data_IF_029485652384
#
_entry.id   IF_029485652384
#
_cell.length_a   1.000
_cell.length_b   1.000
_cell.length_c   1.000
_cell.angle_alpha   90.00
_cell.angle_beta   90.00
_cell.angle_gamma   90.00
#
_symmetry.space_group_name_H-M   'P 1'
#
loop_
_entity.id
_entity.type
_entity.pdbx_description
1 polymer ?
#
# COMPACT_ATOMS: atom_id res chain seq x y z
N UNK A 1 -28.66 -25.72 -23.16
CA UNK A 1 -28.53 -25.74 -21.71
C UNK A 1 -26.85 -25.28 -21.62
N UNK A 2 -26.45 -23.77 -21.31
CA UNK A 2 -25.13 -23.50 -20.95
C UNK A 2 -24.47 -23.61 -19.67
N UNK A 3 -24.13 -24.55 -19.39
CA UNK A 3 -23.35 -24.32 -17.79
C UNK A 3 -22.84 -23.15 -17.47
N UNK A 4 -22.82 -22.37 -16.80
CA UNK A 4 -22.59 -21.11 -15.67
C UNK A 4 -21.24 -22.14 -15.41
N UNK A 5 -20.34 -20.83 -16.03
CA UNK A 5 -18.68 -20.89 -15.34
C UNK A 5 -18.86 -20.44 -13.92
N UNK A 6 -19.05 -21.96 -13.14
CA UNK A 6 -19.02 -21.42 -11.40
C UNK A 6 -17.58 -20.66 -11.48
N UNK A 7 -17.46 -19.55 -10.62
CA UNK A 7 -16.54 -18.90 -10.35
C UNK A 7 -15.76 -19.94 -9.37
N UNK A 8 -14.59 -20.06 -9.62
CA UNK A 8 -13.52 -21.00 -8.57
C UNK A 8 -14.01 -20.23 -7.45
N UNK A 9 -14.54 -20.90 -6.31
CA UNK A 9 -14.68 -20.09 -4.86
C UNK A 9 -13.53 -21.05 -4.19
N UNK A 10 -12.15 -20.02 -4.02
CA UNK A 10 -11.18 -20.15 -3.29
C UNK A 10 -11.71 -20.60 -1.72
N UNK A 11 -11.17 -21.90 -1.34
CA UNK A 11 -11.07 -21.47 -0.13
C UNK A 11 -10.05 -21.36 0.51
N UNK A 12 -10.41 -20.74 2.03
CA UNK A 12 -9.06 -20.30 2.67
C UNK A 12 -9.08 -20.55 4.15
N UNK A 13 -8.16 -21.21 4.60
CA UNK A 13 -8.29 -21.87 6.45
C UNK A 13 -7.42 -20.59 6.91
N UNK A 14 -8.42 -20.07 7.89
CA UNK A 14 -8.45 -18.97 8.97
C UNK A 14 -8.41 -19.60 10.65
N UNK A 15 -7.33 -18.92 10.91
CA UNK A 15 -7.48 -19.48 12.43
C UNK A 15 -7.59 -18.13 13.66
N UNK A 16 -7.82 -18.36 14.17
CA UNK A 16 -8.51 -16.98 15.40
C UNK A 16 -7.30 -16.62 16.09
N UNK A 17 -7.04 -15.58 15.86
CA UNK A 17 -5.35 -15.34 16.73
C UNK A 17 -6.26 -13.95 18.05
N UNK A 18 -5.41 -14.05 19.07
CA UNK A 18 -5.23 -13.30 20.55
C UNK A 18 -3.94 -12.29 20.57
N UNK A 19 -3.53 -12.76 19.87
CA UNK A 19 -1.80 -12.52 19.88
C UNK A 19 -1.90 -10.74 19.21
N UNK A 20 -1.32 -10.06 19.97
CA UNK A 20 -1.48 -8.77 19.36
C UNK A 20 0.31 -8.08 19.85
N UNK A 21 0.85 -7.13 19.38
CA UNK A 21 2.19 -6.51 19.22
C UNK A 21 2.97 -6.82 17.87
N UNK A 22 3.72 -6.20 17.78
CA UNK A 22 4.56 -5.88 17.05
C UNK A 22 5.75 -7.39 16.71
N UNK A 23 6.34 -7.96 18.13
CA UNK A 23 7.42 -8.78 18.51
C UNK A 23 6.87 -10.19 17.68
N UNK A 24 5.01 -10.04 18.39
CA UNK A 24 4.85 -11.68 18.24
C UNK A 24 4.30 -11.70 16.79
N UNK A 25 3.86 -10.74 15.72
CA UNK A 25 3.42 -10.59 14.69
C UNK A 25 4.54 -10.85 13.82
N UNK A 26 5.98 -10.40 13.77
CA UNK A 26 7.47 -10.74 13.42
C UNK A 26 7.25 -12.16 13.20
N UNK A 27 6.92 -12.97 14.37
CA UNK A 27 7.23 -13.96 14.79
C UNK A 27 6.10 -15.16 13.82
N UNK A 28 5.20 -14.84 13.62
CA UNK A 28 4.06 -15.31 13.05
C UNK A 28 4.40 -15.59 11.44
N UNK A 29 5.21 -13.83 11.43
CA UNK A 29 5.23 -13.64 9.70
C UNK A 29 6.65 -15.14 9.49
N UNK A 30 7.57 -14.89 10.44
CA UNK A 30 8.56 -16.23 10.38
C UNK A 30 8.40 -17.62 10.44
N UNK A 31 7.01 -17.83 10.78
CA UNK A 31 6.69 -19.18 11.10
C UNK A 31 5.42 -19.21 9.60
N UNK A 32 6.00 -18.56 9.07
CA UNK A 32 4.70 -18.25 7.59
C UNK A 32 3.00 -18.30 7.62
N UNK A 33 2.70 -17.53 8.65
CA UNK A 33 1.80 -17.03 9.04
C UNK A 33 1.75 -15.67 8.76
N UNK A 34 0.62 -15.09 7.93
CA UNK A 34 0.13 -13.85 7.97
C UNK A 34 -1.47 -13.20 8.15
N UNK A 35 -1.04 -12.28 9.38
CA UNK A 35 -1.88 -11.56 10.19
C UNK A 35 -2.92 -11.17 9.36
N UNK A 36 -4.20 -11.47 9.41
CA UNK A 36 -5.64 -10.65 8.63
C UNK A 36 -6.45 -10.13 9.33
N UNK A 37 -7.30 -8.90 8.86
CA UNK A 37 -8.67 -8.82 9.65
C UNK A 37 -9.63 -9.42 8.72
N UNK A 38 -10.88 -10.00 9.55
CA UNK A 38 -12.00 -10.07 8.91
C UNK A 38 -13.10 -9.33 9.80
N UNK A 39 -13.64 -8.66 8.62
CA UNK A 39 -14.51 -7.74 9.17
C UNK A 39 -15.81 -7.60 8.08
N UNK A 40 -17.08 -7.17 8.42
CA UNK A 40 -18.34 -7.07 7.55
C UNK A 40 -19.88 -6.68 8.37
N UNK A 41 -20.73 -6.54 7.70
CA UNK A 41 -21.43 -5.81 7.79
C UNK A 41 -22.31 -7.10 8.94
N UNK A 42 -22.18 -7.95 8.94
CA UNK A 42 -23.23 -9.06 9.96
C UNK A 42 -22.18 -10.06 10.82
N UNK A 43 -20.99 -9.11 11.26
CA UNK A 43 -19.80 -10.15 12.25
C UNK A 43 -19.22 -8.48 12.48
N UNK A 44 -18.47 -9.05 13.95
CA UNK A 44 -17.58 -7.71 14.49
C UNK A 44 -16.08 -8.34 13.51
N UNK A 45 -15.44 -7.23 13.65
CA UNK A 45 -13.84 -7.20 12.99
C UNK A 45 -13.29 -8.06 14.04
N UNK A 46 -13.00 -9.19 13.59
CA UNK A 46 -12.16 -10.21 14.06
C UNK A 46 -10.58 -10.07 13.24
N UNK A 47 -9.43 -10.56 14.52
CA UNK A 47 -8.01 -10.96 13.90
C UNK A 47 -8.08 -12.41 13.50
N UNK A 48 -7.74 -12.64 12.55
CA UNK A 48 -7.07 -13.71 12.08
C UNK A 48 -5.84 -14.20 11.90
N UNK A 49 -5.48 -15.29 11.33
CA UNK A 49 -4.11 -15.57 10.53
C UNK A 49 -4.07 -16.62 9.91
N UNK A 50 -3.79 -16.29 8.54
CA UNK A 50 -3.78 -17.12 7.56
C UNK A 50 -2.41 -17.40 7.31
N UNK A 51 -2.59 -18.92 6.10
CA UNK A 51 -1.09 -19.37 6.06
C UNK A 51 -0.87 -18.90 4.79
N UNK A 52 0.17 -18.49 4.61
CA UNK A 52 1.51 -17.76 3.42
C UNK A 52 1.10 -18.36 2.42
N UNK A 53 1.63 -19.56 2.14
CA UNK A 53 1.42 -20.36 0.85
C UNK A 53 -0.06 -20.52 0.29
N UNK A 54 -1.37 -20.70 0.72
CA UNK A 54 -2.41 -20.51 0.31
C UNK A 54 -2.42 -19.36 -0.01
N UNK A 55 -2.13 -18.30 0.38
CA UNK A 55 -3.02 -16.61 0.07
C UNK A 55 -1.87 -16.58 -1.18
N UNK A 56 -1.12 -16.72 -1.16
CA UNK A 56 -0.13 -16.29 -2.12
C UNK A 56 -0.42 -17.11 -3.39
N UNK A 57 -1.09 -18.35 -3.66
CA UNK A 57 -1.25 -18.95 -4.59
C UNK A 57 -2.70 -18.22 -4.98
N UNK A 58 -3.54 -17.88 -3.92
CA UNK A 58 -5.01 -17.19 -4.34
C UNK A 58 -4.55 -15.99 -5.21
N UNK A 59 -3.53 -14.88 -4.33
CA UNK A 59 -3.23 -13.66 -5.38
C UNK A 59 -3.13 -13.93 -6.70
N UNK A 60 -2.21 -14.98 -6.83
CA UNK A 60 -1.80 -15.25 -8.02
C UNK A 60 -2.70 -15.89 -8.61
N UNK A 61 -3.86 -15.85 -8.64
CA UNK A 61 -4.79 -16.34 -9.49
C UNK A 61 -5.14 -15.39 -10.24
N UNK A 62 -6.18 -15.52 -11.80
CA UNK A 62 -6.32 -14.80 -12.32
C UNK A 62 -7.45 -13.27 -12.28
N UNK A 63 -7.89 -13.76 -10.99
CA UNK A 63 -8.97 -12.78 -10.45
C UNK A 63 -7.86 -11.99 -9.20
N UNK A 64 -6.74 -11.92 -9.05
CA UNK A 64 -6.18 -10.72 -8.39
C UNK A 64 -6.66 -11.02 -7.48
N UNK A 65 -5.90 -9.28 -6.70
CA UNK A 65 -6.88 -8.95 -5.70
C UNK A 65 -8.02 -8.77 -4.54
N UNK A 66 -8.84 -8.78 -6.01
CA UNK A 66 -10.36 -8.77 -5.73
C UNK A 66 -10.93 -10.21 -5.90
N UNK A 67 -10.51 -11.43 -5.28
CA UNK A 67 -10.66 -12.68 -5.55
C UNK A 67 -11.44 -12.95 -4.44
N UNK A 68 -13.19 -13.52 -4.92
CA UNK A 68 -13.96 -14.34 -3.83
C UNK A 68 -13.25 -15.49 -3.24
N UNK A 69 -13.52 -15.47 -1.72
CA UNK A 69 -12.79 -16.57 -0.72
C UNK A 69 -14.01 -16.93 -0.16
N UNK A 70 -13.66 -18.14 -0.13
CA UNK A 70 -14.16 -18.94 1.53
C UNK A 70 -13.46 -19.01 2.63
N UNK A 71 -13.76 -17.98 3.48
CA UNK A 71 -13.14 -18.12 4.37
C UNK A 71 -14.07 -19.56 5.21
N UNK A 72 -12.75 -20.49 5.62
CA UNK A 72 -12.90 -21.64 6.56
C UNK A 72 -12.76 -21.22 8.00
N UNK A 73 -13.01 -21.32 9.08
CA UNK A 73 -12.38 -21.02 10.59
C UNK A 73 -12.32 -22.40 11.09
N UNK A 74 -10.64 -22.54 11.79
CA UNK A 74 -10.54 -24.12 12.36
C UNK A 74 -11.26 -24.24 13.91
N UNK A 75 -11.24 -23.02 14.49
CA UNK A 75 -11.72 -22.96 15.79
C UNK A 75 -13.10 -23.58 16.38
N UNK A 76 -12.74 -23.87 17.72
CA UNK A 76 -13.86 -24.59 17.93
C UNK A 76 -15.42 -23.99 17.76
N UNK A 77 -15.75 -22.81 17.03
CA UNK A 77 -17.04 -22.58 16.35
C UNK A 77 -16.51 -22.33 14.55
N UNK A 78 -16.32 -23.54 14.25
CA UNK A 78 -16.48 -23.57 12.52
C UNK A 78 -17.93 -22.40 12.13
N UNK A 79 -16.93 -21.81 11.39
CA UNK A 79 -17.48 -21.11 10.38
C UNK A 79 -17.19 -21.11 9.19
N UNK A 80 -17.92 -20.76 8.03
CA UNK A 80 -17.74 -20.52 6.89
C UNK A 80 -18.60 -19.62 6.50
N UNK A 81 -17.72 -18.83 5.68
CA UNK A 81 -18.20 -16.90 4.92
C UNK A 81 -17.49 -16.66 3.94
N UNK A 82 -18.38 -16.54 2.94
CA UNK A 82 -17.53 -15.79 1.71
C UNK A 82 -17.23 -14.10 1.68
N UNK A 83 -15.73 -14.22 1.89
CA UNK A 83 -15.31 -12.74 1.85
C UNK A 83 -14.73 -12.19 0.28
N UNK A 84 -14.39 -11.39 0.62
CA UNK A 84 -13.89 -10.79 -0.50
C UNK A 84 -12.14 -10.26 -0.30
N UNK A 85 -11.53 -10.45 -0.57
CA UNK A 85 -10.13 -9.36 -0.46
C UNK A 85 -10.07 -8.30 -0.69
N UNK A 86 -10.01 -7.24 0.53
CA UNK A 86 -9.98 -5.35 0.33
C UNK A 86 -9.03 -4.93 -0.09
N UNK A 87 -7.90 -5.63 0.55
CA UNK A 87 -6.50 -4.81 0.83
C UNK A 87 -5.63 -5.84 0.87
N UNK A 88 -4.66 -5.67 0.05
CA UNK A 88 -3.16 -6.06 0.53
C UNK A 88 -2.09 -5.81 0.95
N UNK A 89 -1.12 -5.59 1.78
CA UNK A 89 -0.22 -4.71 2.49
C UNK A 89 0.92 -5.65 1.77
N UNK A 90 1.76 -5.23 0.76
CA UNK A 90 3.02 -6.04 0.56
C UNK A 90 4.24 -4.93 1.68
N UNK A 91 5.43 -5.68 1.58
CA UNK A 91 6.74 -4.89 1.91
C UNK A 91 7.48 -4.68 0.72
N UNK A 92 7.64 -2.87 0.60
CA UNK A 92 8.51 -2.74 -0.64
C UNK A 92 9.77 -2.56 -0.77
N UNK A 93 10.20 -3.93 -0.05
CA UNK A 93 11.74 -3.93 -0.68
C UNK A 93 11.47 -5.35 -0.94
N UNK A 94 10.95 -6.23 -0.66
CA UNK A 94 10.81 -8.10 -0.61
C UNK A 94 9.50 -8.49 -1.48
N UNK A 95 8.32 -7.32 -1.63
CA UNK A 95 7.62 -7.91 -2.14
C UNK A 95 6.26 -9.22 -0.73
N UNK A 96 6.92 -9.43 0.01
CA UNK A 96 5.93 -10.23 1.05
C UNK A 96 4.95 -9.21 1.24
N UNK A 97 3.67 -10.41 1.25
CA UNK A 97 2.60 -9.96 2.18
C UNK A 97 2.53 -9.43 3.30
N UNK A 98 2.75 -8.66 3.70
CA UNK A 98 2.23 -8.13 5.41
C UNK A 98 1.15 -8.18 6.30
N UNK A 99 0.37 -7.90 5.18
CA UNK A 99 -1.34 -7.73 5.82
C UNK A 99 -2.50 -7.93 4.67
N UNK A 100 -3.07 -8.51 5.38
CA UNK A 100 -4.77 -8.83 4.45
C UNK A 100 -5.89 -8.62 5.04
N UNK A 101 -6.79 -7.58 4.23
CA UNK A 101 -8.55 -7.34 4.82
C UNK A 101 -9.11 -7.93 3.98
N UNK A 102 -9.77 -8.42 4.51
CA UNK A 102 -11.19 -9.87 4.16
C UNK A 102 -12.33 -8.76 4.94
N UNK A 103 -13.30 -8.46 3.82
CA UNK A 103 -14.82 -8.07 3.70
C UNK A 103 -15.36 -8.95 3.64
N UNK A 104 -16.11 -9.86 4.71
CA UNK A 104 -17.17 -10.62 4.39
C UNK A 104 -18.49 -9.85 3.95
N UNK A 105 -18.92 -10.88 3.19
CA UNK A 105 -19.83 -10.19 1.83
C UNK A 105 -21.17 -10.96 2.17
N UNK A 106 -22.05 -10.18 1.66
CA UNK A 106 -23.43 -11.17 1.47
C UNK A 106 -23.63 -11.01 -0.26
N UNK A 107 -23.68 -12.20 -0.68
CA UNK A 107 -24.06 -12.86 -1.96
C UNK A 107 -24.76 -11.66 -3.07
N UNK A 108 -26.24 -11.62 -2.46
CA UNK A 108 -27.22 -10.87 -2.83
C UNK A 108 -26.91 -9.28 -3.10
N UNK A 109 -25.95 -8.74 -2.00
CA UNK A 109 -25.57 -6.83 -1.78
C UNK A 109 -24.74 -6.73 -3.26
N UNK A 110 -24.80 -5.89 -3.44
CA UNK A 110 -24.05 -5.01 -4.25
C UNK A 110 -22.83 -4.30 -3.39
N UNK A 111 -21.35 -4.54 -4.11
CA UNK A 111 -20.39 -4.33 -3.62
C UNK A 111 -19.65 -3.09 -4.14
N UNK A 112 -18.79 -2.25 -3.49
CA UNK A 112 -18.22 -1.49 -4.60
C UNK A 112 -16.82 -1.71 -3.91
N UNK A 113 -15.81 -1.83 -5.24
CA UNK A 113 -14.59 -2.15 -5.70
C UNK A 113 -14.10 -1.42 -6.55
N UNK A 114 -12.73 -1.62 -5.98
CA UNK A 114 -11.68 -1.13 -6.85
C UNK A 114 -11.35 -2.49 -8.14
N UNK A 115 -11.25 -1.80 -9.26
CA UNK A 115 -11.23 -2.54 -10.75
C UNK A 115 -9.85 -2.07 -10.94
N UNK A 116 -8.87 -2.71 -11.48
CA UNK A 116 -7.70 -1.87 -12.67
C UNK A 116 -8.10 -2.04 -14.20
N UNK A 117 -7.43 -0.87 -14.40
CA UNK A 117 -7.74 -0.57 -15.74
C UNK A 117 -6.47 -1.10 -16.24
N UNK A 118 -6.98 -1.89 -17.75
CA UNK A 118 -5.83 -2.72 -18.71
C UNK A 118 -6.01 -2.24 -19.94
N UNK A 119 -4.60 -1.51 -20.28
CA UNK A 119 -4.17 -0.61 -21.25
C UNK A 119 -3.65 -1.58 -22.60
N UNK A 120 -4.64 -2.09 -23.21
CA UNK A 120 -4.05 -2.54 -24.36
C UNK A 120 -3.91 -1.96 -25.35
N UNK A 121 -2.48 -2.32 -26.26
CA UNK A 121 -2.16 -2.10 -27.10
C UNK A 121 -0.69 -1.22 -26.83
N UNK A 122 0.24 -0.48 -28.05
CA UNK A 122 0.76 0.53 -27.98
C UNK A 122 0.70 1.54 -29.02
N UNK A 123 0.24 2.42 -28.24
CA UNK A 123 -0.17 3.99 -28.85
C UNK A 123 0.41 4.32 -30.24
N UNK A 124 -0.06 4.74 -31.14
CA UNK A 124 0.40 5.58 -32.81
C UNK A 124 1.63 6.50 -32.23
N UNK A 125 1.40 7.27 -31.47
CA UNK A 125 2.27 8.45 -30.65
C UNK A 125 3.51 8.64 -29.98
N UNK A 126 3.42 7.52 -29.36
CA UNK A 126 4.79 6.38 -28.74
C UNK A 126 5.25 5.94 -29.46
N UNK A 127 5.20 4.98 -30.85
CA UNK A 127 5.71 4.41 -31.34
C UNK A 127 6.02 5.22 -32.64
N UNK A 128 5.70 6.34 -33.19
CA UNK A 128 6.11 7.14 -34.34
C UNK A 128 7.23 7.96 -33.60
N UNK A 129 6.25 9.02 -33.07
CA UNK A 129 6.71 10.22 -32.62
C UNK A 129 7.39 10.61 -31.11
N UNK A 130 7.77 8.73 -30.38
CA UNK A 130 8.64 8.97 -29.30
C UNK A 130 7.71 9.27 -28.02
N UNK A 131 6.66 9.71 -28.06
CA UNK A 131 5.78 9.98 -26.64
C UNK A 131 5.64 9.65 -25.81
N UNK A 132 5.68 9.90 -24.52
CA UNK A 132 5.56 8.89 -23.39
C UNK A 132 3.91 8.97 -23.04
N UNK A 133 3.56 7.74 -23.20
CA UNK A 133 2.28 6.87 -22.38
C UNK A 133 2.59 7.07 -20.79
N UNK A 134 1.04 7.81 -20.12
CA UNK A 134 1.45 8.09 -18.91
C UNK A 134 -0.15 8.03 -18.36
N UNK A 135 0.01 6.93 -17.39
CA UNK A 135 -1.33 6.06 -16.88
C UNK A 135 -1.33 7.07 -15.50
N UNK A 136 -2.43 7.61 -15.53
CA UNK A 136 -2.86 8.35 -14.13
C UNK A 136 -3.81 7.52 -12.79
N UNK A 137 -4.89 7.10 -13.88
CA UNK A 137 -6.00 6.47 -13.04
C UNK A 137 -6.29 5.58 -13.02
N UNK A 138 -4.97 4.32 -12.66
CA UNK A 138 -5.19 2.98 -12.48
C UNK A 138 -5.96 2.08 -12.19
N UNK A 139 -7.11 2.37 -11.11
CA UNK A 139 -8.08 1.74 -10.50
C UNK A 139 -9.28 2.60 -11.01
N UNK A 140 -9.92 1.96 -11.31
CA UNK A 140 -11.91 2.70 -11.43
C UNK A 140 -12.93 2.11 -10.30
N UNK A 141 -13.44 2.45 -9.42
CA UNK A 141 -14.25 2.61 -7.85
C UNK A 141 -15.77 1.87 -9.29
N UNK A 142 -15.99 0.41 -8.88
CA UNK A 142 -16.47 0.12 -9.58
C UNK A 142 -18.05 -0.55 -8.37
N UNK A 143 -19.82 -0.45 -8.90
CA UNK A 143 -20.22 -1.13 -8.06
C UNK A 143 -20.82 -2.46 -9.04
N UNK A 144 -20.57 -3.54 -8.28
CA UNK A 144 -21.36 -5.00 -8.91
C UNK A 144 -21.79 -6.07 -8.21
N UNK A 145 -22.17 -7.13 -8.51
CA UNK A 145 -22.68 -8.03 -7.52
C UNK A 145 -21.14 -9.13 -7.49
N UNK A 146 -20.99 -9.35 -6.14
CA UNK A 146 -19.94 -10.36 -5.69
C UNK A 146 -20.02 -11.38 -6.91
N UNK A 147 -20.33 -12.43 -7.36
CA UNK A 147 -20.48 -13.26 -8.43
C UNK A 147 -20.47 -12.74 -9.81
N UNK A 148 -20.18 -11.18 -9.65
CA UNK A 148 -19.87 -10.84 -11.31
C UNK A 148 -18.87 -9.60 -11.22
N UNK A 149 -17.77 -10.03 -10.55
CA UNK A 149 -16.34 -8.73 -10.39
C UNK A 149 -15.95 -8.95 -11.82
N UNK A 150 -15.48 -8.21 -12.41
CA UNK A 150 -14.60 -7.94 -13.47
C UNK A 150 -12.86 -7.93 -12.94
N UNK A 151 -12.33 -9.16 -13.60
CA UNK A 151 -10.98 -8.79 -13.42
C UNK A 151 -9.88 -7.69 -13.96
N UNK A 152 -10.49 -6.88 -14.97
CA UNK A 152 -9.85 -5.62 -15.47
C UNK A 152 -11.39 -5.16 -16.17
N UNK A 153 -11.05 -3.62 -16.10
CA UNK A 153 -11.79 -2.56 -17.65
C UNK A 153 -10.85 -2.62 -18.51
N UNK A 154 -10.68 -3.64 -19.92
CA UNK A 154 -9.52 -3.22 -20.80
C UNK A 154 -9.98 -2.17 -22.09
N UNK A 155 -9.06 -1.56 -22.17
CA UNK A 155 -9.04 -0.32 -23.51
C UNK A 155 -8.41 -0.59 -24.61
N UNK A 156 -8.70 -0.22 -25.11
CA UNK A 156 -7.41 -0.18 -26.84
C UNK A 156 -7.07 1.20 -27.03
N UNK A 157 -5.22 1.40 -27.07
CA UNK A 157 -4.94 2.65 -26.77
C UNK A 157 -4.07 2.36 -28.52
N UNK A 158 -4.15 1.83 -28.68
CA UNK A 158 -3.34 1.91 -30.15
C UNK A 158 -3.41 2.90 -31.22
N UNK A 159 -4.71 3.19 -31.39
CA UNK A 159 -4.99 4.69 -32.35
C UNK A 159 -4.47 6.08 -31.38
N UNK A 160 -3.99 6.33 -30.65
CA UNK A 160 -3.86 7.50 -29.56
C UNK A 160 -2.32 8.06 -30.06
N UNK A 161 -2.62 9.62 -30.13
CA UNK A 161 -1.56 10.16 -30.87
C UNK A 161 -0.95 11.32 -29.50
N UNK A 162 0.55 11.96 -30.09
CA UNK A 162 0.75 13.07 -28.52
C UNK A 162 -0.39 13.99 -28.43
N UNK A 163 -0.88 14.42 -27.71
CA UNK A 163 -1.63 15.14 -26.95
C UNK A 163 -3.23 14.54 -26.92
N UNK A 164 -3.44 13.36 -27.03
CA UNK A 164 -4.33 12.35 -26.73
C UNK A 164 -4.95 12.08 -25.24
N UNK A 165 -6.35 12.14 -24.89
CA UNK A 165 -6.35 11.87 -23.50
C UNK A 165 -7.40 10.91 -23.19
N UNK A 166 -7.62 9.91 -22.78
CA UNK A 166 -8.54 9.14 -22.34
C UNK A 166 -9.36 9.69 -20.84
N UNK A 167 -10.66 9.71 -21.28
CA UNK A 167 -11.20 9.89 -19.83
C UNK A 167 -12.31 8.56 -19.02
N UNK A 168 -13.01 8.45 -17.92
CA UNK A 168 -13.37 7.41 -17.52
C UNK A 168 -15.18 7.50 -18.33
N UNK A 169 -15.45 8.17 -18.98
CA UNK A 169 -16.51 8.30 -20.14
C UNK A 169 -16.63 7.02 -21.26
N UNK A 170 -15.10 7.30 -21.83
CA UNK A 170 -14.94 6.91 -23.42
C UNK A 170 -14.16 4.86 -22.79
N UNK A 171 -14.29 4.51 -21.64
CA UNK A 171 -14.40 3.53 -21.40
C UNK A 171 -15.61 2.90 -21.16
N UNK A 172 -15.55 1.51 -21.98
CA UNK A 172 -16.77 0.45 -21.85
C UNK A 172 -17.01 0.09 -20.44
N UNK A 173 -18.29 0.10 -20.08
CA UNK A 173 -18.69 -0.63 -19.03
C UNK A 173 -18.34 -1.91 -19.04
N UNK A 174 -17.81 -2.51 -17.99
CA UNK A 174 -18.16 -3.96 -17.99
C UNK A 174 -19.49 -4.51 -17.91
N UNK A 175 -19.84 -5.65 -18.26
CA UNK A 175 -21.00 -6.25 -18.45
C UNK A 175 -21.38 -6.45 -17.03
N UNK A 176 -22.37 -5.79 -16.71
CA UNK A 176 -23.11 -5.74 -14.92
C UNK A 176 -22.60 -4.72 -14.05
N UNK A 177 -21.66 -4.06 -14.30
CA UNK A 177 -21.26 -3.43 -13.58
C UNK A 177 -21.20 -1.78 -13.56
N UNK A 178 -21.51 -0.46 -12.70
CA UNK A 178 -21.52 0.49 -12.82
C UNK A 178 -20.45 1.28 -12.68
N UNK A 179 -19.98 2.22 -13.20
CA UNK A 179 -18.49 2.81 -12.90
C UNK A 179 -19.04 4.12 -11.80
N UNK A 180 -18.60 4.27 -10.59
CA UNK A 180 -19.05 5.46 -9.62
C UNK A 180 -17.82 6.75 -9.82
N UNK A 181 -16.73 5.87 -10.60
CA UNK A 181 -15.83 7.38 -10.88
C UNK A 181 -16.01 7.76 -11.03
N UNK A 182 -15.66 9.43 -11.04
CA UNK A 182 -16.02 10.49 -11.87
C UNK A 182 -15.44 10.71 -13.39
N UNK A 183 -16.66 11.05 -14.54
CA UNK A 183 -16.58 10.73 -16.18
C UNK A 183 -15.78 11.38 -16.67
N UNK A 184 -15.11 12.72 -15.88
CA UNK A 184 -14.08 13.34 -16.26
C UNK A 184 -13.24 13.30 -15.86
N UNK A 185 -12.70 12.11 -15.23
CA UNK A 185 -11.42 11.50 -14.10
C UNK A 185 -10.39 10.96 -15.77
N UNK A 186 -9.36 11.67 -15.92
CA UNK A 186 -8.38 11.65 -16.81
C UNK A 186 -7.80 9.86 -16.78
N UNK A 187 -7.85 8.91 -16.97
CA UNK A 187 -7.33 7.52 -17.16
C UNK A 187 -6.06 7.73 -17.46
N UNK A 188 -5.62 7.86 -18.63
CA UNK A 188 -4.61 8.22 -19.35
C UNK A 188 -4.69 9.23 -20.33
N UNK A 189 -3.22 9.53 -20.79
CA UNK A 189 -2.80 10.70 -21.77
C UNK A 189 -1.28 10.41 -22.45
N UNK A 190 -1.19 10.75 -23.67
CA UNK A 190 0.15 10.75 -24.53
C UNK A 190 0.71 11.86 -24.88
N UNK A 191 1.85 12.45 -23.89
CA UNK A 191 2.71 13.41 -24.05
C UNK A 191 3.87 13.01 -24.33
N UNK A 192 4.13 14.45 -25.03
CA UNK A 192 5.42 14.59 -26.26
C UNK A 192 6.43 14.23 -25.06
N UNK A 193 7.55 14.06 -25.74
CA UNK A 193 8.87 13.50 -25.04
C UNK A 193 9.54 15.05 -24.16
N UNK A 194 9.55 15.16 -23.06
CA UNK A 194 10.47 16.47 -22.39
C UNK A 194 11.75 16.00 -23.39
N UNK A 195 12.49 16.86 -24.36
CA UNK A 195 13.30 16.64 -24.67
C UNK A 195 14.49 18.07 -23.68
N UNK A 196 14.88 17.64 -22.82
CA UNK A 196 15.67 18.45 -21.94
C UNK A 196 16.92 18.94 -22.81
N UNK A 197 16.78 20.18 -23.34
CA UNK A 197 17.52 21.27 -23.92
C UNK A 197 18.87 21.00 -23.07
N UNK A 198 19.75 20.35 -23.83
CA UNK A 198 21.27 20.67 -23.11
C UNK A 198 21.20 22.24 -23.05
N UNK A 199 21.36 22.80 -21.67
CA UNK A 199 21.57 24.11 -21.13
C UNK A 199 22.82 24.41 -21.96
N UNK A 200 23.08 24.75 -23.06
CA UNK A 200 24.36 25.39 -23.55
C UNK A 200 24.94 26.29 -22.63
N UNK A 201 25.88 25.22 -22.14
CA UNK A 201 26.93 26.13 -21.29
C UNK A 201 27.29 27.63 -22.44
N UNK A 202 26.59 28.56 -22.31
CA UNK A 202 26.99 29.74 -22.67
C UNK A 202 27.12 30.58 -21.37
N UNK A 203 28.49 30.68 -20.38
CA UNK A 203 28.76 31.79 -19.54
C UNK A 203 30.62 31.52 -19.72
N UNK A 204 30.87 31.73 -21.15
CA UNK A 204 32.38 32.22 -20.56
C UNK A 204 32.82 33.00 -19.63
N UNK A 205 33.87 32.37 -18.87
CA UNK A 205 34.34 33.21 -17.59
C UNK A 205 34.96 34.48 -18.06
N UNK A 206 34.39 35.12 -17.60
CA UNK A 206 34.97 37.12 -17.45
C UNK A 206 36.36 36.50 -16.37
N UNK A 207 37.38 36.67 -16.90
CA UNK A 207 38.10 36.97 -15.62
C UNK A 207 38.20 38.00 -14.88
N UNK A 208 38.27 37.45 -13.59
CA UNK A 208 38.40 39.49 -12.65
C UNK A 208 40.11 39.59 -12.63
N UNK A 209 40.21 40.57 -13.24
CA UNK A 209 41.68 41.03 -13.52
C UNK A 209 42.38 41.09 -11.69
N UNK A 210 43.14 40.93 -11.51
CA UNK A 210 43.88 40.35 -10.43
C UNK A 210 44.43 41.90 -9.36
N UNK A 211 43.47 42.99 -9.28
CA UNK A 211 44.25 43.98 -8.78
C UNK A 211 44.88 43.82 -7.31
N UNK A 212 46.34 43.92 -7.35
CA UNK A 212 47.26 43.57 -6.30
C UNK A 212 47.21 45.01 -5.87
N UNK A 213 47.54 45.12 -4.61
CA UNK A 213 47.50 46.11 -3.67
C UNK A 213 47.84 46.06 -2.51
N UNK A 214 49.47 46.32 -1.94
CA UNK A 214 50.00 45.98 -1.08
C UNK A 214 49.69 46.42 0.14
N UNK A 215 50.59 45.49 1.20
CA UNK A 215 50.20 45.64 3.03
C UNK A 215 51.20 47.02 3.39
N UNK A 216 50.97 47.72 4.42
CA UNK A 216 52.19 47.57 5.45
C UNK A 216 51.23 46.76 6.74
N UNK A 217 52.07 46.40 7.17
CA UNK A 217 52.70 46.07 8.71
C UNK A 217 52.28 46.58 9.90
N UNK A 218 51.47 46.38 10.87
CA UNK A 218 51.81 46.83 12.38
C UNK A 218 51.10 45.91 13.37
N UNK A 219 51.93 45.15 14.13
CA UNK A 219 52.33 45.32 15.56
C UNK A 219 51.29 45.34 16.63
N UNK A 220 51.35 44.17 17.30
CA UNK A 220 50.87 44.02 19.11
C UNK A 220 49.98 43.60 19.14
N UNK A 221 50.75 42.43 19.62
CA UNK A 221 50.87 41.53 20.95
C UNK A 221 49.94 41.49 22.19
N UNK A 222 49.87 40.25 22.05
CA UNK A 222 50.13 39.66 23.61
C UNK A 222 48.40 39.13 24.38
N UNK A 223 48.27 38.24 24.74
CA UNK A 223 48.95 37.15 25.71
C UNK A 223 47.56 37.04 26.55
N UNK A 224 47.55 35.52 26.45
CA UNK A 224 46.98 34.99 28.12
C UNK A 224 45.89 34.18 28.32
N UNK A 225 46.06 33.15 28.25
CA UNK A 225 46.18 32.25 29.65
C UNK A 225 44.45 31.77 30.72
N UNK A 226 44.17 31.24 30.26
CA UNK A 226 43.19 30.73 31.25
C UNK A 226 42.39 29.08 30.97
N UNK A 227 43.02 28.21 30.95
CA UNK A 227 42.87 26.90 32.19
C UNK A 227 41.76 26.65 32.55
N UNK A 228 41.09 25.45 32.66
CA UNK A 228 40.51 24.70 33.81
C UNK A 228 38.93 24.45 33.91
N UNK A 229 38.18 23.63 33.66
CA UNK A 229 37.92 22.60 34.04
C UNK A 229 36.65 22.74 34.79
N UNK A 230 35.75 22.21 34.99
CA UNK A 230 35.73 20.76 35.93
C UNK A 230 33.81 20.71 35.85
N UNK A 231 33.32 19.42 36.11
CA UNK A 231 32.53 18.74 36.72
C UNK A 231 31.10 19.53 36.45
N UNK A 232 30.14 18.21 35.67
CA UNK A 232 29.77 16.96 36.56
C UNK A 232 28.62 17.27 37.23
N UNK A 233 27.21 17.06 36.71
CA UNK A 233 26.05 16.58 37.93
C UNK A 233 25.16 16.04 37.19
N UNK A 234 25.06 14.55 37.65
CA UNK A 234 23.64 14.56 36.77
C UNK A 234 22.92 14.47 38.09
N UNK A 235 21.41 14.51 38.00
CA UNK A 235 20.52 14.17 39.06
C UNK A 235 19.86 12.75 38.95
N UNK A 236 20.02 12.86 40.16
CA UNK A 236 19.54 11.65 41.22
C UNK A 236 17.95 11.16 41.05
N UNK A 237 17.91 9.87 41.00
CA UNK A 237 16.87 9.66 41.27
C UNK A 237 16.26 9.83 42.93
N UNK A 238 14.77 9.92 43.52
CA UNK A 238 14.25 9.86 44.72
C UNK A 238 13.30 8.11 44.47
N UNK A 239 13.60 7.20 44.95
CA UNK A 239 13.60 6.92 46.39
C UNK A 239 11.97 6.70 46.82
N UNK A 240 12.18 4.98 46.58
CA UNK A 240 10.50 4.72 47.15
C UNK A 240 11.07 4.67 48.42
N UNK A 241 9.74 4.18 49.65
CA UNK A 241 9.91 4.11 50.17
C UNK A 241 8.93 2.14 50.84
N UNK A 242 9.24 1.40 51.21
CA UNK A 242 9.05 0.28 51.87
C UNK A 242 8.25 0.42 53.12
N UNK A 243 6.76 -0.28 53.52
CA UNK A 243 6.47 -0.50 54.61
C UNK A 243 5.25 -1.37 54.29
N UNK A 244 4.96 -2.73 54.86
CA UNK A 244 5.19 -3.44 55.71
C UNK A 244 3.57 -3.61 56.06
N UNK A 245 3.62 -4.44 56.06
CA UNK A 245 3.20 -6.18 56.85
C UNK A 245 1.57 -5.94 57.50
N UNK A 246 0.42 -6.98 57.07
CA UNK A 246 -0.71 -6.62 58.09
C UNK A 246 -1.37 -8.36 57.53
N UNK A 247 -0.76 -9.24 58.26
CA UNK A 247 -1.25 -10.41 58.01
C UNK A 247 -3.18 -10.39 58.84
N UNK A 248 -3.85 -11.14 58.57
CA UNK A 248 -5.09 -11.73 58.84
C UNK A 248 -5.55 -12.72 58.72
N UNK A 249 -5.52 -13.63 59.11
CA UNK A 249 -6.25 -14.77 58.69
C UNK A 249 -7.67 -14.50 59.61
N UNK A 250 -8.50 -15.58 58.68
CA UNK A 250 -9.95 -16.36 59.07
C UNK A 250 -10.95 -16.49 58.22
N UNK A 251 -11.09 -17.58 57.68
CA UNK A 251 -12.17 -18.88 57.81
C UNK A 251 -13.49 -18.59 57.99
N UNK A 252 -13.92 -19.95 57.08
CA UNK A 252 -15.84 -20.49 57.19
C UNK A 252 -16.77 -19.40 56.51
N UNK A 253 -17.20 -19.66 55.44
CA UNK A 253 -18.31 -20.94 55.28
C UNK A 253 -18.71 -21.48 54.02
#
# INVERSE_FOLDING_TARGET
MTKAKTSTQHELTVQKRSEQGKRRIRRMRDQGLIPAIVYGRDMEPMSVAVNQRELVRLLHSKAGEHTLVTLKMQDAKSWEKPALVHAVQHDPVDGHVLHVDFHAILLTERIKIKVPVLLKGEPAGVKQEGGILEHFLRELEVECLPTEIPTGVEHDVSALVIGDTIHVRDLTAPKNAKILSDPDGVIASVQAPKVEKPEEEAAAPAEPEVLREKKPDEEGAEAAKGEKADKGEKPVRPGEPAGRAGDVKKEKS
#
